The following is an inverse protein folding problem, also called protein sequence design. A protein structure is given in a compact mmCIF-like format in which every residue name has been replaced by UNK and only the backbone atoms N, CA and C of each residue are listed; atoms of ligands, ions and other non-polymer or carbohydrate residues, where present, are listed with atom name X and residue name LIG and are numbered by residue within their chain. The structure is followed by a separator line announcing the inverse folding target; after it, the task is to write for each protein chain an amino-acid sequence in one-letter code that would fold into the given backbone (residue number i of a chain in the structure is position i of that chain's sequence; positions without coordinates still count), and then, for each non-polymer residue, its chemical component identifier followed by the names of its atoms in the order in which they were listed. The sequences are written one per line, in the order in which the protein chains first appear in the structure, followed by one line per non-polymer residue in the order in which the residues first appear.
data_IF_313467701845
#
_entry.id   IF_313467701845
#
_cell.length_a   1.000
_cell.length_b   1.000
_cell.length_c   1.000
_cell.angle_alpha   90.00
_cell.angle_beta   90.00
_cell.angle_gamma   90.00
#
_symmetry.space_group_name_H-M   'P 1'
#
loop_
_entity.id
_entity.type
_entity.pdbx_description
1 polymer ?
#
# COMPACT_ATOMS: atom_id res chain seq x y z
N UNK A 1 8.76 28.21 0.63
CA UNK A 1 9.19 29.45 2.20
C UNK A 1 8.06 29.23 3.10
N UNK A 2 7.61 28.15 3.83
CA UNK A 2 6.26 27.85 4.75
C UNK A 2 7.32 27.55 6.26
N UNK A 3 7.85 27.84 7.02
CA UNK A 3 8.26 27.48 7.92
C UNK A 3 6.81 26.83 8.91
N UNK A 4 6.43 25.54 9.00
CA UNK A 4 5.74 25.46 9.95
C UNK A 4 6.50 25.14 11.00
N UNK A 5 6.52 26.48 12.13
CA UNK A 5 7.30 26.27 13.82
C UNK A 5 6.95 25.42 14.52
N UNK A 6 7.48 24.15 14.40
CA UNK A 6 7.33 22.63 15.21
C UNK A 6 7.40 23.15 16.58
N UNK A 7 7.90 23.91 17.34
CA UNK A 7 8.69 24.50 18.38
C UNK A 7 7.20 24.50 19.26
N UNK A 8 6.01 24.73 18.64
CA UNK A 8 5.13 25.26 20.04
C UNK A 8 4.06 24.28 20.45
N UNK A 9 4.46 22.94 19.81
CA UNK A 9 3.08 21.56 19.99
C UNK A 9 3.40 21.08 21.50
N UNK A 10 4.49 21.31 22.16
CA UNK A 10 4.74 20.79 23.34
C UNK A 10 3.87 21.99 24.71
N UNK A 11 3.97 22.84 24.47
CA UNK A 11 3.37 24.11 25.65
C UNK A 11 1.59 24.35 24.97
N UNK A 12 1.47 23.73 24.28
CA UNK A 12 -0.21 23.96 23.97
C UNK A 12 -1.12 23.03 24.36
N UNK A 13 -0.54 21.85 24.93
CA UNK A 13 -1.10 20.74 25.58
C UNK A 13 -1.22 20.21 27.04
N UNK A 14 -0.24 21.31 27.84
CA UNK A 14 -0.25 21.01 29.26
C UNK A 14 -1.66 21.59 29.68
N UNK A 15 -2.45 22.26 29.45
CA UNK A 15 -3.91 22.89 29.84
C UNK A 15 -5.26 23.23 29.35
N UNK A 16 -5.20 21.58 28.41
CA UNK A 16 -6.51 20.75 28.17
C UNK A 16 -6.72 20.26 29.47
N UNK A 17 -7.22 20.83 30.40
CA UNK A 17 -8.54 20.18 31.32
C UNK A 17 -9.79 20.80 30.87
N UNK A 18 -11.26 19.81 30.80
CA UNK A 18 -12.13 20.05 30.36
C UNK A 18 -13.17 21.06 31.58
N UNK A 19 -13.79 21.87 30.63
CA UNK A 19 -15.20 21.37 30.79
C UNK A 19 -15.91 22.65 29.68
N UNK A 20 -15.49 21.87 28.28
CA UNK A 20 -16.15 22.62 26.71
C UNK A 20 -17.35 21.49 25.97
N UNK A 21 -17.84 20.66 26.52
CA UNK A 21 -18.45 20.03 25.73
C UNK A 21 -20.16 21.21 25.49
N UNK A 22 -20.48 21.53 26.87
CA UNK A 22 -21.53 22.72 26.44
C UNK A 22 -21.14 24.14 25.59
N UNK A 23 -19.98 24.02 25.79
CA UNK A 23 -19.74 25.70 25.54
C UNK A 23 -19.18 25.61 23.56
N UNK A 24 -18.91 24.19 23.56
CA UNK A 24 -18.70 23.60 22.30
C UNK A 24 -20.44 23.73 21.18
N UNK A 25 -21.14 23.11 21.85
CA UNK A 25 -22.66 23.16 21.41
C UNK A 25 -23.26 24.76 20.72
N UNK A 26 -22.93 25.53 22.51
CA UNK A 26 -23.55 26.91 22.02
C UNK A 26 -23.16 27.94 21.27
N UNK A 27 -21.48 27.10 21.37
CA UNK A 27 -20.43 28.01 19.90
C UNK A 27 -20.95 27.65 18.97
N UNK A 28 -21.62 26.46 18.35
CA UNK A 28 -21.66 25.56 17.32
C UNK A 28 -23.02 26.77 16.76
N UNK A 29 -24.40 26.60 18.08
CA UNK A 29 -25.48 27.70 17.74
C UNK A 29 -25.30 28.82 17.10
N UNK A 30 -24.45 29.75 17.29
CA UNK A 30 -24.10 31.11 17.51
C UNK A 30 -23.71 31.26 16.19
N UNK A 31 -22.93 30.22 15.29
CA UNK A 31 -22.90 30.37 13.78
C UNK A 31 -23.85 30.97 13.13
N UNK A 32 -23.23 31.49 12.02
CA UNK A 32 -24.55 31.82 10.49
C UNK A 32 -24.55 30.13 10.08
N UNK A 33 -25.91 30.43 10.00
CA UNK A 33 -26.42 29.19 8.84
C UNK A 33 -25.25 28.12 8.50
N UNK A 34 -24.76 29.21 7.21
CA UNK A 34 -23.97 28.53 6.57
C UNK A 34 -22.86 28.30 6.43
N UNK A 35 -22.16 28.36 7.99
CA UNK A 35 -21.20 28.20 8.79
C UNK A 35 -21.51 27.00 9.86
N UNK A 36 -22.66 26.14 10.02
CA UNK A 36 -23.06 25.61 11.11
C UNK A 36 -22.60 24.48 10.40
N UNK A 37 -21.93 23.17 11.16
CA UNK A 37 -22.26 22.06 10.81
C UNK A 37 -23.14 21.16 10.36
N UNK A 38 -23.47 20.69 9.34
CA UNK A 38 -24.84 19.97 9.02
C UNK A 38 -24.96 18.63 9.47
N UNK A 39 -25.88 19.42 10.61
CA UNK A 39 -26.19 18.23 11.17
C UNK A 39 -27.77 18.00 10.98
N UNK A 40 -28.17 16.67 10.41
CA UNK A 40 -29.38 16.27 9.92
C UNK A 40 -30.07 17.24 8.92
N UNK A 41 -29.83 18.09 8.60
CA UNK A 41 -30.38 18.73 7.28
C UNK A 41 -30.02 18.16 6.34
N UNK A 42 -30.92 17.95 5.54
CA UNK A 42 -30.85 17.22 4.08
C UNK A 42 -30.93 17.71 3.07
N UNK A 43 -30.39 19.00 2.78
CA UNK A 43 -30.62 19.98 1.70
C UNK A 43 -30.29 19.20 0.23
N UNK A 44 -31.28 19.45 -0.26
CA UNK A 44 -30.69 19.07 -1.65
C UNK A 44 -29.67 20.25 -2.29
N UNK A 45 -28.77 19.92 -2.57
CA UNK A 45 -27.76 20.91 -3.17
C UNK A 45 -28.18 20.36 -4.84
N UNK A 46 -28.26 21.51 -5.43
CA UNK A 46 -28.38 21.34 -6.99
C UNK A 46 -26.79 21.24 -7.53
N UNK A 47 -26.88 20.18 -7.88
CA UNK A 47 -25.07 19.98 -8.38
C UNK A 47 -25.30 20.36 -9.78
N UNK A 48 -24.81 21.37 -10.10
CA UNK A 48 -24.39 21.80 -11.58
C UNK A 48 -23.54 21.05 -12.10
N UNK A 49 -23.20 20.23 -13.23
CA UNK A 49 -22.01 19.70 -14.15
C UNK A 49 -21.45 21.47 -14.68
N UNK A 50 -20.61 21.80 -13.99
CA UNK A 50 -19.45 22.76 -14.37
C UNK A 50 -18.30 22.03 -15.41
N UNK A 51 -18.39 22.75 -16.21
CA UNK A 51 -17.38 22.04 -17.32
C UNK A 51 -15.91 22.86 -16.66
N UNK A 52 -14.96 21.96 -16.27
CA UNK A 52 -13.83 22.66 -15.64
C UNK A 52 -12.71 22.67 -16.75
N UNK A 53 -12.76 23.73 -18.18
CA UNK A 53 -11.31 23.70 -18.77
C UNK A 53 -10.35 24.04 -18.05
N UNK A 54 -9.29 23.51 -18.55
CA UNK A 54 -8.20 23.71 -18.27
C UNK A 54 -7.59 22.87 -17.12
N UNK A 55 -8.67 21.57 -17.12
CA UNK A 55 -7.84 20.36 -16.08
C UNK A 55 -6.57 20.08 -16.69
N UNK A 56 -5.23 20.11 -16.52
CA UNK A 56 -3.76 19.74 -17.05
C UNK A 56 -3.98 18.22 -17.62
N UNK A 57 -3.62 17.62 -18.25
CA UNK A 57 -3.75 16.57 -18.87
C UNK A 57 -2.86 15.83 -17.84
N UNK A 58 -1.85 15.95 -17.48
CA UNK A 58 -0.94 15.77 -16.43
C UNK A 58 -1.16 16.43 -15.29
N UNK A 59 -1.32 15.79 -14.24
CA UNK A 59 -1.32 15.67 -12.82
C UNK A 59 0.08 15.49 -12.47
N UNK A 60 1.30 15.64 -12.57
CA UNK A 60 2.56 15.22 -12.47
C UNK A 60 2.57 16.20 -10.23
N UNK A 61 2.16 15.07 -9.69
CA UNK A 61 2.98 15.85 -8.21
C UNK A 61 4.41 16.17 -8.42
N UNK A 62 4.56 17.10 -7.78
CA UNK A 62 5.77 17.80 -7.82
C UNK A 62 6.17 17.18 -5.71
N UNK A 63 5.54 16.90 -5.60
CA UNK A 63 6.09 15.88 -3.79
C UNK A 63 6.78 14.69 -4.52
N UNK A 64 8.33 14.55 -3.52
CA UNK A 64 9.26 13.87 -3.64
C UNK A 64 8.40 12.63 -3.57
N UNK A 65 8.54 11.32 -3.87
CA UNK A 65 7.93 9.86 -3.54
C UNK A 65 8.61 9.97 -2.39
N UNK A 66 7.32 9.72 -0.86
CA UNK A 66 7.93 9.17 0.22
C UNK A 66 8.20 7.55 0.23
N UNK A 67 9.17 7.23 -0.11
CA UNK A 67 9.31 5.75 0.51
C UNK A 67 8.79 5.52 2.01
N UNK A 68 8.22 5.05 2.21
CA UNK A 68 7.46 4.49 4.08
C UNK A 68 7.42 3.02 3.87
N UNK A 69 8.07 2.02 4.51
CA UNK A 69 8.10 0.70 4.60
C UNK A 69 6.79 0.37 5.43
N UNK A 70 6.11 1.25 6.02
CA UNK A 70 4.66 1.08 7.14
C UNK A 70 3.73 0.93 5.95
N UNK A 71 4.07 1.47 4.81
CA UNK A 71 2.04 1.45 3.33
C UNK A 71 2.79 0.62 2.18
N UNK A 72 4.15 0.25 2.54
CA UNK A 72 4.27 -0.90 1.40
C UNK A 72 3.01 -1.66 1.12
N UNK A 73 2.37 -2.30 1.93
CA UNK A 73 1.51 -3.45 1.87
C UNK A 73 0.45 -3.36 2.93
N UNK A 74 -0.55 -3.93 2.77
CA UNK A 74 -2.01 -4.10 3.57
C UNK A 74 -1.12 -4.80 4.79
N UNK A 75 -0.45 -5.60 4.87
CA UNK A 75 -0.23 -6.64 5.73
C UNK A 75 0.82 -5.77 6.97
N UNK A 76 1.72 -4.95 6.71
CA UNK A 76 2.59 -4.23 7.15
C UNK A 76 2.18 -3.37 7.76
N UNK A 77 1.17 -2.62 7.41
CA UNK A 77 0.33 -1.47 7.79
C UNK A 77 -0.46 -2.20 9.15
N UNK A 78 -1.49 -3.11 8.74
CA UNK A 78 -2.18 -3.79 9.64
C UNK A 78 -1.19 -3.89 10.73
N UNK A 79 -0.30 -4.64 10.90
CA UNK A 79 0.77 -5.19 11.53
C UNK A 79 0.98 -4.19 12.49
N UNK A 80 1.73 -2.91 12.06
CA UNK A 80 1.55 -1.47 12.48
C UNK A 80 0.71 -1.32 13.27
N UNK A 81 -0.27 -0.94 13.10
CA UNK A 81 -1.39 -0.84 13.28
C UNK A 81 -2.71 -1.40 14.62
N UNK A 82 -1.97 -3.05 14.07
CA UNK A 82 -1.87 -4.01 15.88
C UNK A 82 -1.05 -3.58 16.79
N UNK A 83 -0.03 -3.68 16.19
CA UNK A 83 0.81 -3.56 17.55
C UNK A 83 1.20 -2.19 18.54
N UNK A 84 0.84 -1.08 17.81
CA UNK A 84 0.23 0.21 18.61
C UNK A 84 -0.87 0.32 18.80
N UNK A 85 -2.13 -0.97 18.72
CA UNK A 85 -3.23 -0.48 19.20
C UNK A 85 -3.93 0.75 18.52
N UNK A 86 -4.12 1.01 17.54
CA UNK A 86 -4.35 1.76 16.84
C UNK A 86 -6.11 2.03 16.63
N UNK A 87 -7.06 2.75 17.26
CA UNK A 87 -8.25 1.92 17.11
C UNK A 87 -9.14 3.27 16.57
N UNK A 88 -10.64 3.39 15.95
CA UNK A 88 -11.12 4.07 15.39
C UNK A 88 -12.85 3.67 15.91
N UNK A 89 -12.77 3.06 17.00
CA UNK A 89 -14.10 3.13 17.72
C UNK A 89 -15.16 4.38 18.32
N UNK A 90 -14.16 5.13 18.53
CA UNK A 90 -14.46 6.64 19.01
C UNK A 90 -13.44 7.95 18.40
N UNK A 91 -14.33 8.86 18.50
CA UNK A 91 -13.59 10.27 17.94
C UNK A 91 -12.47 10.27 17.99
N UNK A 92 -11.88 10.30 19.38
CA UNK A 92 -10.50 11.01 20.65
C UNK A 92 -9.68 9.37 19.95
N UNK A 93 -10.10 8.38 19.87
CA UNK A 93 -8.82 7.78 19.34
C UNK A 93 -8.80 7.52 17.87
N UNK A 94 -9.87 8.03 16.82
CA UNK A 94 -9.37 8.16 15.46
C UNK A 94 -8.19 9.60 15.06
N UNK A 95 -8.69 10.44 16.19
CA UNK A 95 -8.37 11.34 16.21
C UNK A 95 -6.00 10.95 16.54
N UNK A 96 -5.75 10.03 17.57
CA UNK A 96 -5.12 10.05 17.56
C UNK A 96 -4.25 9.21 17.25
N UNK A 97 -5.20 7.88 16.71
CA UNK A 97 -4.55 6.81 15.57
C UNK A 97 -3.90 7.53 14.51
N UNK A 98 -4.81 8.67 13.45
CA UNK A 98 -4.39 9.23 12.62
C UNK A 98 -3.17 9.90 12.85
N UNK A 99 -3.42 10.47 13.73
CA UNK A 99 -1.96 11.64 14.67
C UNK A 99 -0.89 10.75 14.49
N UNK A 100 -0.83 9.93 14.86
CA UNK A 100 0.51 9.18 15.19
C UNK A 100 0.82 8.59 13.91
N UNK A 101 0.18 8.03 13.43
CA UNK A 101 0.02 7.41 11.73
C UNK A 101 1.10 8.09 11.37
N UNK A 102 0.69 10.03 11.00
CA UNK A 102 0.94 11.14 10.38
C UNK A 102 2.62 11.42 10.84
N UNK A 103 2.77 11.28 12.08
CA UNK A 103 3.79 11.33 12.49
C UNK A 103 4.92 10.76 12.21
N UNK A 104 4.77 9.13 12.22
CA UNK A 104 4.81 8.19 11.83
C UNK A 104 5.55 8.26 10.41
N UNK A 105 4.64 8.83 9.29
CA UNK A 105 4.93 9.21 7.92
C UNK A 105 6.03 9.95 7.81
N UNK A 106 5.85 11.58 8.82
CA UNK A 106 7.11 12.21 8.41
C UNK A 106 7.97 12.02 8.92
N UNK A 107 8.12 10.96 10.06
CA UNK A 107 9.41 10.59 10.69
C UNK A 107 9.60 8.98 10.44
N UNK A 108 10.24 8.79 9.26
CA UNK A 108 10.28 7.35 8.95
C UNK A 108 11.92 6.93 9.77
N UNK A 109 12.30 7.54 10.62
CA UNK A 109 13.07 7.06 11.33
C UNK A 109 13.05 6.32 12.42
N UNK A 110 11.99 7.27 13.42
CA UNK A 110 11.12 7.08 14.83
C UNK A 110 10.81 5.71 14.36
N UNK A 111 11.03 4.82 15.76
CA UNK A 111 10.51 3.09 15.77
C UNK A 111 9.30 2.91 15.73
N UNK A 112 8.54 2.33 14.61
CA UNK A 112 7.14 2.55 14.70
C UNK A 112 6.17 1.53 15.44
N UNK A 113 7.14 0.96 16.66
CA UNK A 113 6.09 0.05 17.19
C UNK A 113 7.53 -0.13 18.82
N UNK A 114 7.19 0.49 19.67
CA UNK A 114 7.65 0.59 21.14
C UNK A 114 8.01 -0.33 21.46
N UNK A 115 8.74 -1.44 21.81
CA UNK A 115 8.52 -2.52 22.56
C UNK A 115 8.83 -1.82 23.74
N UNK A 116 8.30 -2.79 24.99
CA UNK A 116 8.45 -2.65 26.35
C UNK A 116 9.20 -3.77 26.79
N UNK A 117 10.09 -3.59 28.15
CA UNK A 117 11.26 -4.47 28.30
C UNK A 117 10.27 -5.00 29.77
N UNK A 118 10.04 -6.88 29.43
CA UNK A 118 8.99 -7.65 30.13
C UNK A 118 10.02 -7.37 31.48
N UNK A 119 11.19 -6.88 31.83
CA UNK A 119 11.98 -7.52 33.25
C UNK A 119 11.93 -6.18 34.20
N UNK A 120 12.48 -5.11 32.85
CA UNK A 120 11.86 -3.26 33.51
C UNK A 120 11.00 -2.75 33.19
N UNK A 121 10.17 -2.97 32.91
CA UNK A 121 9.05 -1.99 31.95
C UNK A 121 9.31 -0.88 31.33
N UNK A 122 10.56 -0.46 31.29
CA UNK A 122 10.50 0.54 30.03
C UNK A 122 10.84 -0.15 28.84
N UNK A 123 10.58 1.23 28.11
CA UNK A 123 10.65 1.38 26.62
C UNK A 123 11.99 0.67 25.82
N UNK A 124 12.14 -0.08 25.00
CA UNK A 124 13.49 -0.64 24.62
C UNK A 124 13.59 0.34 23.08
N UNK A 125 14.43 0.89 23.56
CA UNK A 125 15.26 1.63 22.30
C UNK A 125 15.80 0.60 21.12
N UNK A 126 15.32 1.01 19.53
CA UNK A 126 15.12 0.23 18.63
C UNK A 126 16.96 -0.39 18.08
N UNK A 127 16.86 -1.64 17.64
CA UNK A 127 17.51 -2.68 17.69
C UNK A 127 18.42 -2.87 19.14
N UNK A 128 18.07 -2.25 20.22
CA UNK A 128 18.72 -2.76 21.38
C UNK A 128 18.11 -3.83 22.22
N UNK A 129 17.21 -4.36 22.22
CA UNK A 129 16.52 -5.25 22.25
C UNK A 129 16.52 -6.51 21.80
N UNK A 130 15.96 -8.05 22.82
CA UNK A 130 16.19 -8.66 22.57
C UNK A 130 14.49 -9.74 22.53
N UNK A 131 14.35 -10.29 21.40
CA UNK A 131 12.44 -10.68 21.24
C UNK A 131 12.62 -12.45 20.92
N UNK A 132 11.61 -12.88 22.13
CA UNK A 132 11.21 -13.89 21.82
C UNK A 132 10.06 -15.02 20.86
N UNK A 133 10.98 -15.44 20.04
CA UNK A 133 9.96 -15.91 18.89
C UNK A 133 8.64 -16.56 19.38
N UNK A 134 9.11 -17.54 20.52
CA UNK A 134 7.89 -18.55 20.78
C UNK A 134 7.03 -17.57 21.86
N UNK A 135 7.50 -16.97 22.90
CA UNK A 135 6.29 -16.46 23.65
C UNK A 135 5.91 -15.12 23.20
N UNK A 136 4.83 -14.93 23.26
CA UNK A 136 4.36 -13.36 22.92
C UNK A 136 4.20 -12.37 23.89
N UNK A 137 5.18 -11.67 23.66
CA UNK A 137 5.32 -10.11 24.34
C UNK A 137 6.53 -10.22 25.24
N UNK A 138 7.49 -11.34 24.87
CA UNK A 138 8.88 -11.23 25.96
C UNK A 138 9.65 -10.56 24.90
N UNK A 139 10.07 -9.41 25.43
CA UNK A 139 11.38 -8.37 24.51
C UNK A 139 12.16 -8.08 25.76
N UNK A 140 13.39 -8.12 26.01
CA UNK A 140 14.11 -7.62 27.27
C UNK A 140 15.32 -6.65 26.37
N UNK A 141 15.18 -5.55 26.69
CA UNK A 141 16.42 -4.53 26.49
C UNK A 141 17.78 -4.88 26.78
N UNK A 142 19.11 -4.03 26.36
CA UNK A 142 19.97 -4.70 26.37
C UNK A 142 20.79 -4.69 27.71
N UNK A 143 20.15 -3.50 28.97
CA UNK A 143 20.94 -3.57 30.03
C UNK A 143 20.08 -4.83 30.84
N UNK A 144 18.62 -5.02 30.96
CA UNK A 144 17.90 -6.35 31.71
C UNK A 144 19.17 -7.77 30.82
N UNK A 145 19.02 -7.59 29.52
CA UNK A 145 19.79 -9.28 29.06
C UNK A 145 21.54 -9.20 29.31
N UNK A 146 21.98 -8.44 29.40
CA UNK A 146 23.63 -8.78 30.53
C UNK A 146 23.57 -8.41 31.63
N UNK A 147 22.45 -8.47 32.22
CA UNK A 147 22.58 -8.96 33.56
C UNK A 147 22.46 -9.90 34.34
N UNK A 148 22.11 -10.45 33.31
CA UNK A 148 21.73 -12.26 33.50
C UNK A 148 20.68 -12.54 34.35
N UNK A 149 19.80 -11.61 34.47
CA UNK A 149 18.10 -11.82 35.13
C UNK A 149 17.47 -11.95 34.54
N UNK A 150 17.70 -12.52 33.07
CA UNK A 150 16.65 -13.36 32.13
C UNK A 150 16.68 -14.87 32.76
N UNK A 151 15.87 -15.28 33.46
CA UNK A 151 15.15 -16.79 33.51
C UNK A 151 14.08 -16.73 32.45
N UNK A 152 14.47 -17.23 31.29
CA UNK A 152 14.08 -17.38 29.80
C UNK A 152 14.26 -18.45 29.12
N UNK A 153 13.36 -19.23 29.40
CA UNK A 153 13.83 -21.08 28.62
C UNK A 153 13.47 -21.15 27.22
N UNK A 154 13.80 -19.80 26.55
CA UNK A 154 13.21 -19.93 25.11
C UNK A 154 14.66 -19.02 24.76
N UNK A 155 15.37 -19.15 23.33
CA UNK A 155 16.37 -18.63 23.04
C UNK A 155 15.86 -17.05 22.44
N UNK A 156 16.98 -15.96 23.22
CA UNK A 156 16.07 -14.53 23.01
C UNK A 156 17.06 -14.22 21.20
N UNK A 157 16.19 -13.82 20.30
CA UNK A 157 16.94 -13.30 19.34
C UNK A 157 17.02 -11.68 19.44
N UNK A 158 18.17 -11.06 18.64
CA UNK A 158 18.28 -9.80 18.73
C UNK A 158 17.37 -8.96 18.01
N UNK A 159 16.82 -8.02 18.09
CA UNK A 159 15.67 -6.97 17.01
C UNK A 159 16.77 -6.90 16.15
N UNK A 160 16.01 -7.24 14.76
CA UNK A 160 16.79 -6.61 13.87
C UNK A 160 16.73 -4.74 14.17
N UNK A 161 17.74 -4.78 13.69
CA UNK A 161 18.19 -2.92 13.97
C UNK A 161 17.33 -2.86 12.12
N UNK A 162 15.59 -1.78 12.26
CA UNK A 162 15.71 -0.92 11.63
C UNK A 162 16.60 0.01 10.08
N UNK A 163 17.69 -0.49 10.37
CA UNK A 163 18.53 -0.06 9.24
C UNK A 163 19.06 -1.58 8.77
N UNK A 164 18.99 -2.13 9.38
CA UNK A 164 19.12 -3.97 8.60
C UNK A 164 18.26 -4.20 7.72
N UNK A 165 16.85 -4.38 8.43
CA UNK A 165 15.57 -4.84 7.74
C UNK A 165 15.71 -3.68 6.85
N UNK A 166 16.01 -2.47 6.64
CA UNK A 166 15.84 -1.67 5.22
C UNK A 166 16.57 -1.66 4.66
N UNK A 167 18.01 -2.03 4.67
CA UNK A 167 18.69 -2.60 3.77
C UNK A 167 19.06 -3.96 3.19
N UNK A 168 18.36 -5.06 3.81
CA UNK A 168 18.27 -6.04 3.81
C UNK A 168 16.93 -5.92 2.75
N UNK A 169 15.29 -5.61 2.62
CA UNK A 169 14.64 -5.44 2.19
C UNK A 169 14.85 -4.75 0.43
N UNK A 170 15.53 -3.56 0.82
CA UNK A 170 15.97 -2.87 -0.19
C UNK A 170 16.89 -3.55 -1.26
N UNK A 171 17.72 -4.38 -0.72
CA UNK A 171 18.75 -5.83 -1.31
C UNK A 171 17.78 -6.56 -2.16
N UNK A 172 16.93 -7.24 -1.23
CA UNK A 172 15.84 -7.78 -1.95
C UNK A 172 15.39 -7.56 -2.84
N UNK A 173 14.74 -6.34 -3.07
CA UNK A 173 13.52 -5.42 -3.95
C UNK A 173 14.71 -5.25 -5.10
N UNK A 174 16.12 -5.03 -4.91
CA UNK A 174 16.59 -4.65 -6.21
C UNK A 174 17.06 -5.87 -6.81
N UNK A 175 17.48 -7.34 -6.15
CA UNK A 175 17.61 -8.30 -6.67
C UNK A 175 16.52 -8.85 -7.57
N UNK A 176 15.34 -8.82 -6.96
CA UNK A 176 14.28 -9.44 -7.78
C UNK A 176 13.87 -8.25 -9.02
N UNK A 177 14.05 -7.10 -9.05
CA UNK A 177 13.97 -6.32 -9.66
C UNK A 177 15.08 -6.45 -11.23
N UNK A 178 16.39 -6.67 -10.60
CA UNK A 178 17.32 -7.15 -11.61
C UNK A 178 17.09 -8.45 -12.44
N UNK A 179 16.29 -9.43 -11.60
CA UNK A 179 15.56 -10.90 -11.79
C UNK A 179 15.19 -10.49 -13.29
N UNK A 180 13.65 -9.86 -12.48
CA UNK A 180 12.49 -9.29 -13.55
C UNK A 180 13.09 -8.82 -14.90
N UNK A 181 13.98 -7.49 -14.47
CA UNK A 181 14.54 -7.40 -15.93
C UNK A 181 15.20 -8.26 -16.88
N UNK A 182 16.31 -9.21 -16.23
CA UNK A 182 16.90 -10.04 -16.94
C UNK A 182 15.59 -11.25 -18.04
N UNK A 183 14.70 -11.42 -16.91
CA UNK A 183 13.87 -12.58 -17.48
C UNK A 183 13.17 -11.63 -18.68
N UNK A 184 12.77 -10.62 -19.11
CA UNK A 184 11.99 -9.70 -20.01
C UNK A 184 13.21 -9.87 -21.04
N UNK A 185 14.33 -9.42 -20.93
CA UNK A 185 15.42 -9.58 -21.56
C UNK A 185 15.57 -10.45 -22.95
N UNK A 186 15.63 -11.74 -21.81
CA UNK A 186 15.88 -13.24 -22.76
C UNK A 186 14.85 -13.28 -23.49
N UNK A 187 13.12 -13.41 -22.76
CA UNK A 187 12.38 -13.09 -23.57
C UNK A 187 12.62 -12.36 -24.41
N UNK A 188 12.74 -11.22 -24.86
CA UNK A 188 12.79 -10.02 -26.49
C UNK A 188 13.81 -11.38 -27.07
N UNK A 189 15.06 -11.46 -26.55
CA UNK A 189 16.12 -12.08 -27.10
C UNK A 189 15.74 -12.99 -28.16
N UNK A 190 14.83 -14.11 -27.38
CA UNK A 190 14.44 -15.55 -27.49
C UNK A 190 13.49 -15.39 -28.56
N UNK A 191 12.76 -14.41 -28.74
CA UNK A 191 11.48 -14.31 -29.54
C UNK A 191 12.44 -13.69 -31.24
N UNK A 192 13.22 -13.16 -31.11
CA UNK A 192 14.08 -12.77 -32.55
C UNK A 192 15.25 -13.62 -32.58
N UNK A 193 15.37 -14.46 -31.81
CA UNK A 193 16.63 -14.88 -31.87
C UNK A 193 16.55 -16.03 -32.82
N UNK A 194 16.87 -16.42 -34.05
CA UNK A 194 17.03 -17.40 -34.65
C UNK A 194 17.92 -18.49 -34.76
N UNK A 195 19.39 -18.13 -33.97
CA UNK A 195 19.96 -19.52 -33.69
C UNK A 195 19.86 -20.58 -33.06
N UNK A 196 20.37 -22.09 -33.31
CA UNK A 196 19.78 -22.66 -32.99
C UNK A 196 20.52 -23.04 -31.75
N UNK A 197 21.73 -23.02 -31.89
CA UNK A 197 22.45 -23.11 -30.31
C UNK A 197 23.05 -21.50 -29.52
N UNK A 198 22.06 -20.54 -29.27
CA UNK A 198 22.31 -19.35 -28.45
C UNK A 198 23.27 -19.53 -27.28
N UNK A 199 24.14 -18.94 -27.40
CA UNK A 199 25.05 -18.62 -25.61
C UNK A 199 23.91 -17.72 -24.85
N UNK A 200 23.51 -16.88 -25.36
CA UNK A 200 22.61 -16.28 -24.47
C UNK A 200 22.25 -16.94 -23.70
N UNK A 201 21.93 -16.43 -22.02
CA UNK A 201 22.05 -17.27 -20.84
C UNK A 201 19.81 -17.60 -21.32
N UNK A 202 19.71 -18.65 -21.16
CA UNK A 202 18.32 -19.58 -21.04
C UNK A 202 17.71 -19.17 -22.42
N UNK A 203 17.85 -18.67 -23.75
CA UNK A 203 17.54 -18.58 -25.03
C UNK A 203 16.63 -20.09 -25.46
N UNK A 204 17.72 -21.11 -25.35
CA UNK A 204 17.02 -22.15 -25.60
C UNK A 204 16.11 -22.69 -24.75
N UNK A 205 16.19 -22.43 -23.42
CA UNK A 205 15.26 -23.35 -22.61
C UNK A 205 13.98 -22.38 -23.38
N UNK A 206 13.72 -21.19 -23.23
CA UNK A 206 12.71 -20.32 -23.73
C UNK A 206 11.80 -20.42 -25.06
N UNK A 207 12.93 -20.63 -25.88
CA UNK A 207 12.57 -20.88 -27.39
C UNK A 207 11.67 -22.51 -27.67
N UNK A 208 12.43 -23.55 -26.40
CA UNK A 208 11.32 -24.42 -26.47
C UNK A 208 9.93 -24.55 -26.18
N UNK A 209 9.96 -23.11 -25.12
CA UNK A 209 8.56 -23.59 -24.71
C UNK A 209 7.34 -22.78 -25.29
N UNK A 210 8.32 -21.55 -26.19
CA UNK A 210 7.62 -21.47 -27.20
C UNK A 210 6.88 -22.32 -28.27
N UNK A 211 8.24 -22.93 -28.39
CA UNK A 211 7.91 -23.80 -29.74
C UNK A 211 6.60 -24.86 -29.00
N UNK A 212 6.88 -25.05 -27.32
CA UNK A 212 5.86 -26.37 -27.54
C UNK A 212 4.53 -25.92 -27.12
N UNK A 213 4.03 -24.49 -26.64
CA UNK A 213 3.17 -23.76 -26.29
C UNK A 213 2.43 -23.30 -27.89
N UNK A 214 3.06 -23.34 -29.24
CA UNK A 214 2.44 -23.35 -30.57
C UNK A 214 1.66 -24.90 -30.77
N UNK A 215 2.52 -26.02 -30.41
CA UNK A 215 1.87 -27.18 -30.98
C UNK A 215 1.17 -27.67 -30.07
N UNK A 216 1.56 -27.68 -28.82
CA UNK A 216 0.51 -28.56 -27.49
C UNK A 216 -0.96 -28.57 -28.01
N UNK A 217 -1.48 -29.65 -27.98
CA UNK A 217 -3.58 -29.39 -28.19
C UNK A 217 -4.05 -29.59 -26.74
N UNK A 218 -3.26 -29.71 -25.66
CA UNK A 218 -3.31 -29.89 -23.95
C UNK A 218 -4.01 -28.62 -23.32
N UNK A 219 -2.89 -27.65 -23.99
CA UNK A 219 -2.89 -26.31 -23.72
C UNK A 219 -2.75 -25.79 -22.59
N UNK A 220 -2.61 -24.86 -21.73
CA UNK A 220 -2.73 -24.37 -20.32
C UNK A 220 -4.03 -24.86 -19.36
N UNK A 221 -4.99 -24.97 -20.35
CA UNK A 221 -6.73 -24.80 -19.52
C UNK A 221 -6.74 -26.25 -19.41
N UNK A 222 -6.01 -27.26 -20.30
CA UNK A 222 -5.96 -29.10 -20.48
C UNK A 222 -5.08 -29.31 -19.24
N UNK A 223 -4.33 -28.69 -18.68
CA UNK A 223 -3.40 -28.76 -17.71
C UNK A 223 -1.30 -28.97 -17.34
N UNK A 224 -1.60 -29.24 -19.01
CA UNK A 224 0.15 -28.74 -19.29
C UNK A 224 0.64 -27.78 -18.85
N UNK A 225 1.98 -28.56 -18.30
CA UNK A 225 2.77 -27.75 -17.21
C UNK A 225 3.35 -26.45 -17.84
N UNK A 226 4.15 -27.31 -19.03
CA UNK A 226 5.15 -26.11 -20.21
C UNK A 226 4.09 -24.89 -20.30
N UNK A 227 3.10 -25.15 -21.05
CA UNK A 227 2.15 -24.08 -21.04
C UNK A 227 1.57 -23.32 -20.37
N UNK A 228 1.60 -23.90 -18.89
CA UNK A 228 1.36 -22.92 -17.96
C UNK A 228 2.56 -21.87 -17.64
N UNK A 229 3.52 -22.87 -18.07
CA UNK A 229 4.67 -22.15 -17.70
C UNK A 229 4.71 -20.80 -19.16
N UNK A 230 5.04 -21.16 -19.99
CA UNK A 230 5.07 -20.49 -20.92
C UNK A 230 3.73 -19.15 -20.76
N UNK A 231 2.39 -19.76 -20.49
CA UNK A 231 1.39 -18.35 -20.33
C UNK A 231 1.82 -17.45 -18.96
N UNK A 232 2.82 -17.97 -18.17
CA UNK A 232 2.69 -16.92 -16.95
C UNK A 232 3.78 -15.71 -17.13
N UNK A 233 5.08 -16.66 -18.02
CA UNK A 233 5.86 -15.55 -19.24
C UNK A 233 5.36 -14.62 -19.96
N UNK A 234 4.95 -15.06 -20.81
CA UNK A 234 3.78 -14.20 -21.44
C UNK A 234 2.71 -13.23 -20.69
N UNK A 235 2.24 -13.61 -19.66
CA UNK A 235 1.62 -12.63 -18.90
C UNK A 235 2.13 -11.75 -18.33
N UNK A 236 3.46 -11.97 -17.98
CA UNK A 236 4.61 -11.23 -16.97
C UNK A 236 4.53 -9.82 -18.06
N UNK A 237 5.80 -10.89 -19.44
CA UNK A 237 5.58 -9.83 -19.77
C UNK A 237 4.95 -8.26 -20.80
N UNK A 238 3.73 -9.00 -20.70
CA UNK A 238 2.90 -8.12 -21.69
C UNK A 238 2.09 -7.26 -20.45
N UNK A 239 2.38 -7.16 -19.20
CA UNK A 239 2.49 -6.00 -18.17
C UNK A 239 3.12 -5.31 -18.47
N UNK A 240 3.91 -5.50 -18.37
CA UNK A 240 5.25 -4.73 -18.06
C UNK A 240 5.74 -4.10 -19.89
N UNK A 241 5.40 -4.42 -20.92
CA UNK A 241 5.64 -4.18 -22.50
C UNK A 241 4.81 -2.93 -22.92
N UNK A 242 5.31 -1.83 -23.00
CA UNK A 242 4.41 -0.70 -23.97
C UNK A 242 5.29 -0.55 -25.46
N UNK A 243 5.70 -1.93 -25.75
CA UNK A 243 6.12 -1.52 -27.31
C UNK A 243 4.98 -1.81 -28.33
N UNK A 244 4.48 -1.40 -29.22
CA UNK A 244 3.43 -1.14 -30.34
C UNK A 244 3.95 -2.45 -31.12
N UNK A 245 5.10 -2.80 -31.51
CA UNK A 245 5.52 -4.32 -32.49
C UNK A 245 6.36 -4.83 -31.38
N UNK A 246 5.45 -5.86 -30.73
CA UNK A 246 6.38 -6.43 -30.00
C UNK A 246 6.24 -8.10 -30.63
N UNK A 247 7.51 -8.44 -30.64
CA UNK A 247 8.05 -9.48 -31.28
C UNK A 247 7.37 -10.73 -29.89
N UNK A 248 7.37 -10.42 -29.09
CA UNK A 248 7.02 -11.83 -27.82
C UNK A 248 5.66 -12.16 -28.00
N UNK A 249 5.75 -13.68 -28.64
CA UNK A 249 4.46 -13.94 -28.99
C UNK A 249 3.12 -13.61 -28.22
N UNK A 250 1.96 -13.50 -28.74
CA UNK A 250 0.40 -13.36 -28.26
C UNK A 250 1.03 -12.03 -27.03
N UNK A 251 2.00 -11.70 -27.31
CA UNK A 251 2.23 -9.92 -26.20
C UNK A 251 1.08 -8.86 -26.43
N UNK A 252 0.90 -8.90 -27.94
CA UNK A 252 0.04 -7.39 -27.90
C UNK A 252 -1.45 -8.16 -27.83
N UNK A 253 -2.04 -9.56 -27.65
CA UNK A 253 -3.52 -10.02 -27.77
C UNK A 253 -4.18 -10.15 -26.13
N UNK A 254 -2.92 -10.59 -25.13
CA UNK A 254 -2.77 -10.28 -23.94
C UNK A 254 -2.96 -9.19 -23.25
N UNK A 255 -2.04 -7.86 -24.29
CA UNK A 255 -2.22 -6.78 -23.49
C UNK A 255 -3.82 -6.41 -23.67
N UNK A 256 -4.37 -6.24 -25.12
CA UNK A 256 -5.44 -6.17 -25.25
C UNK A 256 -6.35 -6.67 -24.85
N UNK A 257 -6.65 -7.79 -24.41
CA UNK A 257 -7.59 -8.34 -23.40
C UNK A 257 -7.33 -7.90 -21.83
N UNK A 258 -6.38 -7.69 -21.67
CA UNK A 258 -6.06 -6.65 -20.22
C UNK A 258 -6.67 -5.56 -20.02
N UNK A 259 -6.55 -5.17 -21.33
CA UNK A 259 -7.01 -3.32 -21.26
C UNK A 259 -8.45 -3.27 -21.50
N UNK A 260 -9.32 -4.40 -22.24
CA UNK A 260 -10.38 -4.59 -22.34
C UNK A 260 -10.94 -5.10 -20.86
N UNK A 261 -10.59 -6.50 -20.22
CA UNK A 261 -10.80 -6.20 -18.72
C UNK A 261 -10.95 -5.33 -17.72
N UNK A 262 -9.98 -4.38 -18.03
CA UNK A 262 -9.73 -3.19 -17.18
C UNK A 262 -10.78 -2.13 -17.31
N UNK A 263 -11.09 -1.61 -19.02
CA UNK A 263 -12.35 -1.31 -19.13
C UNK A 263 -13.79 -1.46 -18.76
N UNK A 264 -13.98 -2.63 -18.59
CA UNK A 264 -14.91 -3.43 -18.00
C UNK A 264 -15.44 -3.42 -16.77
N UNK A 265 -14.19 -3.69 -15.61
CA UNK A 265 -14.60 -3.11 -14.26
C UNK A 265 -14.12 -2.17 -13.62
N UNK A 266 -14.09 -0.83 -14.59
CA UNK A 266 -13.66 0.63 -14.71
C UNK A 266 -15.62 0.84 -14.72
N UNK A 267 -16.05 0.28 -16.12
CA UNK A 267 -17.35 0.68 -16.07
C UNK A 267 -18.49 0.29 -15.09
N UNK A 268 -18.04 -0.91 -15.13
CA UNK A 268 -18.41 -1.43 -13.45
C UNK A 268 -18.74 -0.30 -12.65
N UNK A 269 -17.83 -0.32 -12.15
CA UNK A 269 -17.02 0.93 -10.75
C UNK A 269 -18.06 1.80 -11.87
N UNK A 270 -18.02 2.94 -12.12
CA UNK A 270 -18.93 3.62 -12.73
C UNK A 270 -20.21 3.67 -12.24
N UNK A 271 -20.63 2.72 -12.93
CA UNK A 271 -22.35 2.58 -12.68
C UNK A 271 -22.92 2.23 -11.82
N UNK A 272 -22.11 1.30 -10.75
CA UNK A 272 -22.21 1.33 -9.10
C UNK A 272 -22.21 2.51 -8.52
N UNK A 273 -21.54 3.87 -8.89
CA UNK A 273 -21.53 4.95 -8.00
C UNK A 273 -22.87 5.75 -8.76
N UNK A 274 -23.15 5.78 -9.98
CA UNK A 274 -24.09 6.64 -10.79
C UNK A 274 -25.27 5.46 -10.67
N UNK A 275 -25.71 4.42 -10.63
CA UNK A 275 -27.27 4.08 -10.61
C UNK A 275 -28.34 4.47 -9.12
N UNK A 276 -27.13 4.58 -8.08
CA UNK A 276 -28.24 4.78 -6.83
C UNK A 276 -28.27 6.23 -6.64
N UNK A 277 -27.56 7.19 -7.33
CA UNK A 277 -27.87 8.72 -7.57
C UNK A 277 -29.24 8.64 -8.47
N UNK A 278 -28.94 7.90 -9.71
CA UNK A 278 -30.14 8.07 -10.61
C UNK A 278 -31.56 7.80 -10.32
N UNK A 279 -31.70 6.51 -9.33
CA UNK A 279 -32.73 5.80 -9.00
C UNK A 279 -33.28 7.03 -7.73
N UNK A 280 -32.36 7.70 -6.79
CA UNK A 280 -32.58 8.95 -6.38
C UNK A 280 -33.37 10.04 -6.25
N UNK A 281 -32.77 10.38 -7.81
CA UNK A 281 -33.67 11.50 -8.70
C UNK A 281 -34.75 11.00 -9.27
N UNK A 282 -34.60 9.94 -9.77
CA UNK A 282 -36.49 9.30 -10.20
C UNK A 282 -37.31 9.32 -9.54
N UNK A 283 -37.11 8.71 -8.29
CA UNK A 283 -37.81 8.57 -6.56
C UNK A 283 -38.58 10.04 -6.69
N UNK A 284 -37.57 10.59 -6.51
CA UNK A 284 -38.01 12.28 -6.08
C UNK A 284 -38.74 13.04 -7.36
N UNK A 285 -38.50 12.45 -8.06
CA UNK A 285 -39.16 13.20 -9.46
C UNK A 285 -40.50 12.33 -9.49
N UNK A 286 -40.71 11.38 -8.83
CA UNK A 286 -42.36 10.41 -8.59
C UNK A 286 -42.99 11.59 -8.09
N UNK A 287 -42.21 11.52 -6.26
CA UNK A 287 -43.04 12.28 -5.53
C UNK A 287 -43.75 13.76 -5.42
N UNK A 288 -42.73 14.34 -6.72
CA UNK A 288 -43.33 15.72 -7.20
C UNK A 288 -44.15 15.95 -8.03
N UNK A 289 -45.04 14.84 -7.98
CA UNK A 289 -45.83 15.03 -9.14
C UNK A 289 -47.54 14.76 -8.47
#
# INVERSE_FOLDING_TARGET
MFSIDLINLKDAFINYREPKARMCHDAEQNLDEMNRHPINSKEKHALTQVEVNDVPLHTEDKDDILDNELFENRQTFLSFCQGNHYQYDTLRRAKHSTMMILYHFHNPAVPAVIATCSICYKDIEAGQGWHCEVCSDYDVCAVCYQKEVVDHNHKLIKHPSMANHKIKNREVRKRKALQMRKLLDVLMHASRCAINHCNYPNCDTIKKLFCHSKYCKTRATGGCGHCKKTWFLLRLHSRNCRRMECPVPRCIDIRNHMKRLQMQVDSRRRAAVTEPVRRQESEVAVYCR
#
